data_IF_486988272543
#
_entry.id   IF_486988272543
#
_cell.length_a   1.000
_cell.length_b   1.000
_cell.length_c   1.000
_cell.angle_alpha   90.00
_cell.angle_beta   90.00
_cell.angle_gamma   90.00
#
_symmetry.space_group_name_H-M   'P 1'
#
loop_
_entity.id
_entity.type
_entity.pdbx_description
1 polymer ?
#
# COMPACT_ATOMS: atom_id res chain seq x y z
N UNK A 1 -2.96 -44.45 21.01
CA UNK A 1 -3.05 -43.24 21.83
C UNK A 1 -3.93 -41.76 21.17
N UNK A 2 -5.05 -41.47 21.06
CA UNK A 2 -5.50 -40.62 20.13
C UNK A 2 -5.28 -39.27 20.96
N UNK A 3 -4.78 -38.69 20.66
CA UNK A 3 -4.18 -36.47 21.24
C UNK A 3 -5.34 -36.44 20.17
N UNK A 4 -6.96 -36.41 20.34
CA UNK A 4 -7.68 -35.71 19.47
C UNK A 4 -7.70 -33.83 20.08
N UNK A 5 -6.57 -33.23 20.10
CA UNK A 5 -6.48 -31.87 20.05
C UNK A 5 -7.64 -30.63 19.50
N UNK A 6 -8.30 -30.45 20.78
CA UNK A 6 -9.70 -29.33 20.62
C UNK A 6 -9.27 -28.80 19.52
N UNK A 7 -9.51 -28.17 18.36
CA UNK A 7 -9.60 -27.43 17.81
C UNK A 7 -10.52 -26.37 17.69
N UNK A 8 -10.32 -26.08 19.10
CA UNK A 8 -11.32 -24.67 19.48
C UNK A 8 -10.89 -23.32 18.05
N UNK A 9 -12.15 -23.19 17.33
CA UNK A 9 -11.69 -22.34 16.29
C UNK A 9 -11.45 -20.66 16.67
N UNK A 10 -9.96 -20.97 16.47
CA UNK A 10 -9.23 -19.65 16.80
C UNK A 10 -10.25 -18.77 16.42
N UNK A 11 -10.84 -17.47 17.04
CA UNK A 11 -11.36 -16.38 16.62
C UNK A 11 -10.59 -14.84 16.34
N UNK A 12 -9.84 -14.75 17.00
CA UNK A 12 -8.13 -13.58 16.77
C UNK A 12 -7.01 -14.31 17.33
N UNK A 13 -6.27 -13.86 16.68
CA UNK A 13 -4.53 -13.24 17.63
C UNK A 13 -4.56 -12.17 18.38
N UNK A 14 -3.73 -11.87 19.18
CA UNK A 14 -3.31 -10.52 19.79
C UNK A 14 -1.75 -10.79 20.54
N UNK A 15 -1.18 -10.16 19.40
CA UNK A 15 0.47 -9.75 19.49
C UNK A 15 0.86 -8.59 20.10
N UNK A 16 1.77 -8.11 20.90
CA UNK A 16 1.91 -6.89 21.21
C UNK A 16 0.97 -5.97 21.43
N UNK A 17 1.03 -4.68 20.21
CA UNK A 17 0.05 -4.28 20.18
C UNK A 17 -1.19 -4.03 19.08
N UNK A 18 -0.88 -5.64 18.20
CA UNK A 18 -1.81 -6.07 17.21
C UNK A 18 -3.09 -6.93 17.70
N UNK A 19 -4.09 -6.64 17.44
CA UNK A 19 -5.19 -7.75 16.78
C UNK A 19 -5.72 -8.15 15.93
N UNK A 20 -5.29 -9.58 15.38
CA UNK A 20 -5.68 -9.51 14.12
C UNK A 20 -7.08 -10.96 14.32
N UNK A 21 -8.14 -10.39 13.73
CA UNK A 21 -9.47 -11.00 13.89
C UNK A 21 -9.80 -12.16 12.36
N UNK A 22 -9.20 -12.91 13.03
CA UNK A 22 -9.74 -14.22 11.42
C UNK A 22 -10.84 -14.28 10.45
N UNK A 23 -11.93 -13.84 10.97
CA UNK A 23 -13.64 -14.24 10.88
C UNK A 23 -13.86 -12.70 10.24
N UNK A 24 -13.04 -11.22 10.85
CA UNK A 24 -13.16 -10.54 9.50
C UNK A 24 -12.03 -10.09 8.98
N UNK A 25 -11.02 -11.13 9.16
CA UNK A 25 -9.82 -10.66 8.19
C UNK A 25 -9.21 -9.15 8.52
N UNK A 26 -9.50 -8.75 9.65
CA UNK A 26 -9.14 -7.36 9.74
C UNK A 26 -8.10 -7.53 11.60
N UNK A 27 -7.01 -6.59 10.71
CA UNK A 27 -5.94 -6.37 11.61
C UNK A 27 -6.29 -4.87 11.83
N UNK A 28 -6.12 -4.56 13.76
CA UNK A 28 -6.30 -3.51 14.51
C UNK A 28 -5.19 -3.49 14.81
N UNK A 29 -4.36 -2.49 15.14
CA UNK A 29 -3.08 -1.65 15.55
C UNK A 29 -3.90 -0.96 17.47
N UNK A 30 -4.34 -1.62 18.39
CA UNK A 30 -4.31 -1.00 19.77
C UNK A 30 -3.59 0.45 20.20
N UNK A 31 -3.57 1.73 21.01
CA UNK A 31 -2.66 2.23 21.56
C UNK A 31 -2.34 1.57 22.71
N UNK A 32 -3.36 1.14 22.95
CA UNK A 32 -3.11 -0.17 24.60
C UNK A 32 -4.12 -0.40 24.61
N UNK A 33 -3.56 -2.24 25.29
CA UNK A 33 -4.09 -3.15 25.15
C UNK A 33 -5.80 -2.94 25.93
N UNK A 34 -5.92 -1.88 26.97
CA UNK A 34 -6.83 -1.54 27.71
C UNK A 34 -8.31 -0.59 27.03
N UNK A 35 -7.75 0.07 25.71
CA UNK A 35 -8.74 1.05 25.17
C UNK A 35 -9.25 0.16 24.22
N UNK A 36 -10.37 0.86 24.17
CA UNK A 36 -11.67 -0.21 23.03
C UNK A 36 -11.48 0.17 21.25
N UNK A 37 -10.72 1.90 20.89
CA UNK A 37 -10.62 2.24 20.08
C UNK A 37 -9.39 1.51 19.51
N UNK A 38 -9.47 0.92 18.43
CA UNK A 38 -8.19 0.82 17.55
C UNK A 38 -7.40 2.16 16.60
N UNK A 39 -6.25 2.59 17.10
CA UNK A 39 -5.11 3.36 16.15
C UNK A 39 -5.23 3.38 15.08
N UNK A 40 -5.05 1.98 14.80
CA UNK A 40 -5.56 1.87 13.21
C UNK A 40 -6.27 0.55 12.75
N UNK A 41 -7.13 0.29 12.02
CA UNK A 41 -7.42 -1.06 11.17
C UNK A 41 -7.30 -1.40 9.70
N UNK A 42 -6.81 -2.05 9.61
CA UNK A 42 -6.84 -2.74 8.11
C UNK A 42 -7.79 -4.06 7.46
N UNK A 43 -7.88 -3.70 6.32
CA UNK A 43 -8.98 -4.96 6.06
C UNK A 43 -8.06 -5.95 5.03
N UNK A 44 -7.76 -6.95 5.54
CA UNK A 44 -6.88 -7.88 4.74
C UNK A 44 -7.30 -8.67 3.34
N UNK A 45 -7.40 -9.28 2.38
CA UNK A 45 -7.56 -10.17 1.49
C UNK A 45 -7.70 -11.72 2.55
N UNK A 46 -8.32 -12.33 1.57
CA UNK A 46 -8.50 -13.72 1.87
C UNK A 46 -7.30 -14.42 1.69
N UNK A 47 -6.15 -14.50 1.15
CA UNK A 47 -4.78 -14.97 1.10
C UNK A 47 -3.92 -14.12 2.15
N UNK A 48 -4.22 -12.99 2.38
CA UNK A 48 -3.36 -12.34 3.04
C UNK A 48 -3.66 -12.68 4.89
N UNK A 49 -5.15 -12.63 4.79
CA UNK A 49 -5.17 -13.18 6.47
C UNK A 49 -5.01 -14.86 6.42
N UNK A 50 -5.09 -15.37 5.82
CA UNK A 50 -5.10 -17.26 5.69
C UNK A 50 -3.43 -16.94 6.07
N UNK A 51 -2.46 -16.53 5.24
CA UNK A 51 -1.21 -16.39 5.28
C UNK A 51 -0.48 -16.19 6.65
N UNK A 52 -1.01 -15.11 7.12
CA UNK A 52 -1.28 -14.40 8.62
C UNK A 52 -1.12 -15.44 8.90
N UNK A 53 -2.53 -15.68 9.34
CA UNK A 53 -2.98 -16.33 10.58
C UNK A 53 -2.05 -17.95 10.79
N UNK A 54 -1.12 -18.84 9.14
CA UNK A 54 -0.64 -19.83 9.44
C UNK A 54 0.76 -19.59 10.27
N UNK A 55 1.18 -18.24 9.61
CA UNK A 55 2.72 -17.55 9.92
C UNK A 55 2.80 -17.28 11.69
N UNK A 56 1.10 -16.84 12.21
CA UNK A 56 1.14 -17.09 13.62
C UNK A 56 1.09 -18.02 14.44
N UNK A 57 0.39 -19.19 14.01
CA UNK A 57 0.53 -20.41 14.59
C UNK A 57 1.84 -20.84 14.10
N UNK A 58 2.68 -20.89 13.58
CA UNK A 58 4.16 -21.17 13.22
C UNK A 58 4.89 -20.05 13.41
N UNK A 59 4.85 -19.41 14.50
CA UNK A 59 5.98 -18.40 14.87
C UNK A 59 7.33 -18.40 15.25
N UNK A 60 8.19 -17.80 14.82
CA UNK A 60 9.42 -17.98 14.81
C UNK A 60 9.99 -19.27 13.85
N UNK A 61 9.44 -20.29 13.37
CA UNK A 61 9.48 -21.17 12.20
C UNK A 61 9.53 -20.24 10.86
N UNK A 62 10.47 -20.93 10.08
CA UNK A 62 11.08 -20.99 8.22
C UNK A 62 9.95 -21.44 7.80
N UNK A 63 8.84 -21.21 7.70
CA UNK A 63 7.36 -21.49 6.36
C UNK A 63 8.28 -21.63 4.94
N UNK A 64 8.17 -22.75 4.77
CA UNK A 64 8.77 -22.63 2.96
C UNK A 64 7.58 -21.76 1.94
N UNK A 65 8.25 -21.79 0.99
CA UNK A 65 7.34 -20.69 0.17
C UNK A 65 5.78 -21.45 -0.91
N UNK A 66 6.16 -22.55 -0.94
CA UNK A 66 4.84 -23.52 -1.38
C UNK A 66 4.09 -23.72 -0.59
N UNK A 67 4.51 -23.79 1.15
CA UNK A 67 3.50 -24.32 2.48
C UNK A 67 2.80 -22.78 2.22
N UNK A 68 3.31 -21.76 2.40
CA UNK A 68 2.42 -20.21 2.32
C UNK A 68 1.65 -20.35 1.17
N UNK A 69 2.09 -20.53 -0.45
CA UNK A 69 1.54 -20.70 -1.38
C UNK A 69 0.20 -21.58 -1.18
N UNK A 70 0.31 -22.65 -0.78
CA UNK A 70 -1.21 -23.46 -0.37
C UNK A 70 -1.80 -23.06 0.48
N UNK A 71 -1.22 -22.54 1.64
CA UNK A 71 -2.19 -22.22 2.68
C UNK A 71 -3.04 -21.07 2.36
N UNK A 72 -2.48 -20.04 1.74
CA UNK A 72 -3.31 -18.92 0.59
C UNK A 72 -3.93 -19.02 0.28
N UNK A 73 -3.68 -19.87 -0.48
CA UNK A 73 -4.75 -20.37 -1.86
C UNK A 73 -5.46 -21.50 -1.90
N UNK A 74 -5.33 -22.21 -0.80
CA UNK A 74 -5.99 -23.21 -0.94
C UNK A 74 -5.88 -24.61 -1.93
N UNK A 75 -5.22 -24.53 -2.61
CA UNK A 75 -5.05 -25.35 -3.83
C UNK A 75 -5.46 -24.61 -5.38
N UNK A 76 -5.49 -23.56 -5.27
CA UNK A 76 -5.77 -22.37 -6.66
C UNK A 76 -4.76 -21.70 -7.07
N UNK A 77 -4.70 -21.92 -8.66
CA UNK A 77 -3.48 -21.98 -9.25
C UNK A 77 -3.43 -20.40 -9.46
N UNK A 78 -1.70 -19.61 -9.10
CA UNK A 78 -1.75 -19.12 -9.08
C UNK A 78 -0.15 -17.95 -9.59
N UNK A 79 0.00 -16.77 -9.90
CA UNK A 79 1.30 -16.58 -10.45
C UNK A 79 2.18 -16.37 -8.92
N UNK A 80 3.81 -17.27 -9.44
CA UNK A 80 4.92 -17.34 -8.26
C UNK A 80 4.75 -16.22 -7.30
N UNK A 81 4.56 -14.91 -8.33
CA UNK A 81 4.59 -14.13 -7.76
C UNK A 81 3.78 -13.41 -6.84
N UNK A 82 2.70 -13.83 -6.68
CA UNK A 82 1.63 -13.61 -6.05
C UNK A 82 1.40 -13.95 -4.70
N UNK A 83 2.62 -14.57 -4.02
CA UNK A 83 3.32 -14.90 -2.72
C UNK A 83 4.02 -13.43 -2.12
N UNK A 84 4.82 -13.04 -2.57
CA UNK A 84 5.87 -11.80 -2.78
C UNK A 84 5.07 -10.38 -2.01
N UNK A 85 3.50 -10.64 -3.08
CA UNK A 85 3.05 -9.02 -2.99
C UNK A 85 1.96 -9.80 -2.01
N UNK A 86 1.42 -10.49 -1.38
CA UNK A 86 1.00 -10.87 -0.72
C UNK A 86 1.86 -10.28 1.19
N UNK A 87 2.74 -10.62 1.07
CA UNK A 87 4.01 -10.60 2.27
C UNK A 87 4.30 -9.39 2.36
N UNK A 88 4.29 -8.54 0.93
CA UNK A 88 4.86 -7.13 1.02
C UNK A 88 3.57 -6.29 1.60
N UNK A 89 2.47 -6.64 1.24
CA UNK A 89 0.89 -5.86 1.22
C UNK A 89 0.81 -6.11 3.09
N UNK A 90 1.00 -7.49 3.75
CA UNK A 90 1.11 -7.89 5.38
C UNK A 90 1.75 -7.20 5.77
N UNK A 91 3.34 -7.10 5.22
CA UNK A 91 4.39 -6.60 5.97
C UNK A 91 4.05 -4.30 6.26
N UNK A 92 3.64 -4.22 5.14
CA UNK A 92 2.84 -2.86 5.32
C UNK A 92 2.23 -2.75 6.65
N UNK A 93 0.88 -3.56 6.84
CA UNK A 93 0.09 -2.90 7.65
C UNK A 93 0.83 -3.29 9.10
N UNK A 94 1.92 -4.31 9.51
CA UNK A 94 3.10 -3.99 10.35
C UNK A 94 4.11 -3.30 10.33
N UNK A 95 4.32 -2.16 9.43
CA UNK A 95 5.23 -1.17 9.36
C UNK A 95 5.17 -0.56 10.43
N UNK A 96 3.45 0.14 11.26
CA UNK A 96 3.53 1.15 12.48
C UNK A 96 4.34 0.22 14.03
N UNK A 97 4.19 -0.86 14.18
CA UNK A 97 5.17 -1.26 15.48
C UNK A 97 5.87 -2.25 15.03
N UNK A 98 7.17 -2.10 14.05
CA UNK A 98 8.21 -3.05 13.80
C UNK A 98 9.24 -4.05 14.76
N UNK A 99 9.18 -3.59 15.99
CA UNK A 99 9.46 -4.46 17.30
C UNK A 99 8.69 -5.59 17.86
N UNK A 100 6.68 -5.27 17.75
CA UNK A 100 6.33 -5.99 18.13
C UNK A 100 5.56 -7.30 16.97
N UNK A 101 5.92 -7.26 15.36
CA UNK A 101 5.98 -8.11 14.72
C UNK A 101 6.71 -8.16 13.53
N UNK A 102 7.71 -8.79 12.82
CA UNK A 102 8.63 -8.35 12.18
C UNK A 102 8.52 -9.95 11.20
N UNK A 103 8.22 -9.78 9.69
CA UNK A 103 8.22 -10.99 8.94
C UNK A 103 9.67 -11.23 7.65
N UNK A 104 10.70 -11.86 8.34
CA UNK A 104 11.98 -12.11 7.97
C UNK A 104 11.94 -12.80 6.24
N UNK A 105 12.77 -12.39 5.61
CA UNK A 105 12.78 -13.43 4.11
C UNK A 105 14.14 -14.02 4.85
N UNK A 106 14.15 -15.36 4.66
CA UNK A 106 15.65 -16.30 4.85
C UNK A 106 15.74 -16.55 3.52
N UNK A 107 16.79 -16.31 2.42
CA UNK A 107 16.93 -16.58 1.03
C UNK A 107 17.41 -18.26 0.78
N UNK A 108 16.58 -18.58 -0.20
CA UNK A 108 16.73 -19.88 -0.38
C UNK A 108 15.23 -21.09 0.42
N UNK A 109 14.69 -20.22 1.85
CA UNK A 109 13.97 -21.03 2.53
C UNK A 109 12.53 -20.61 2.72
N UNK A 110 12.41 -19.14 2.98
CA UNK A 110 11.23 -19.03 3.04
C UNK A 110 11.15 -17.63 3.74
N UNK A 111 10.02 -17.13 4.59
CA UNK A 111 9.43 -16.84 4.93
C UNK A 111 9.17 -16.71 7.00
N UNK A 112 9.49 -15.81 7.81
CA UNK A 112 9.54 -16.15 9.33
C UNK A 112 9.10 -15.01 9.92
N UNK A 113 8.03 -15.08 10.43
CA UNK A 113 7.60 -14.52 11.75
C UNK A 113 7.97 -14.55 12.73
N UNK A 114 8.93 -13.46 13.23
CA UNK A 114 9.09 -12.94 14.31
C UNK A 114 8.20 -11.80 15.16
N UNK A 115 8.06 -12.51 16.58
CA UNK A 115 7.65 -11.23 17.42
C UNK A 115 8.02 -11.33 18.65
N UNK A 116 8.18 -10.22 18.89
CA UNK A 116 8.48 -9.38 19.59
C UNK A 116 8.03 -9.52 21.53
N UNK A 117 7.04 -9.98 21.25
CA UNK A 117 6.02 -10.48 22.88
C UNK A 117 5.17 -11.61 22.28
N UNK A 118 4.52 -11.96 23.97
CA UNK A 118 3.51 -13.00 23.76
C UNK A 118 2.50 -13.15 22.38
N UNK A 119 2.27 -14.41 21.99
CA UNK A 119 0.90 -14.19 21.49
C UNK A 119 -0.74 -15.00 22.48
N UNK A 120 -1.31 -14.29 22.47
CA UNK A 120 -2.35 -15.06 22.53
C UNK A 120 -3.51 -15.23 21.72
N UNK A 121 -4.07 -16.34 21.58
CA UNK A 121 -4.78 -16.73 21.17
C UNK A 121 -6.88 -16.23 21.46
N UNK A 122 -7.59 -16.10 21.35
CA UNK A 122 -8.80 -16.03 21.17
C UNK A 122 -9.87 -16.86 21.20
N UNK A 123 -9.93 -17.85 21.46
CA UNK A 123 -10.86 -19.06 21.24
C UNK A 123 -12.43 -18.51 21.37
N UNK A 124 -12.96 -18.72 19.67
CA UNK A 124 -14.47 -18.03 20.08
C UNK A 124 -15.69 -18.90 20.64
N UNK A 125 -15.76 -18.25 21.93
CA UNK A 125 -16.73 -19.31 22.57
C UNK A 125 -17.80 -18.42 22.14
N UNK A 126 -18.86 -18.78 21.27
CA UNK A 126 -20.25 -17.97 21.52
C UNK A 126 -20.77 -18.15 22.65
N UNK A 127 -20.67 -17.36 23.57
CA UNK A 127 -21.63 -17.27 24.64
C UNK A 127 -22.87 -16.76 23.81
N UNK A 128 -24.48 -17.38 23.89
CA UNK A 128 -25.57 -17.32 22.97
C UNK A 128 -26.01 -15.73 23.77
N UNK A 129 -26.19 -14.84 22.98
CA UNK A 129 -27.04 -13.60 23.66
C UNK A 129 -28.45 -13.99 24.55
N UNK A 130 -28.33 -13.66 25.88
CA UNK A 130 -28.97 -13.88 27.21
C UNK A 130 -30.19 -12.89 26.39
N UNK A 131 -31.52 -13.37 25.85
CA UNK A 131 -32.80 -12.43 26.08
C UNK A 131 -33.90 -12.62 27.24
N UNK A 132 -33.66 -11.69 28.05
CA UNK A 132 -34.66 -12.04 28.84
C UNK A 132 -35.94 -12.52 28.75
N UNK A 133 -35.78 -14.08 29.46
CA UNK A 133 -37.26 -14.81 29.58
C UNK A 133 -38.44 -13.76 30.65
N UNK A 134 -39.44 -13.54 30.20
CA UNK A 134 -41.15 -13.42 31.32
C UNK A 134 -41.26 -14.92 31.37
N UNK A 135 -41.13 -15.42 32.69
CA UNK A 135 -41.99 -15.87 33.41
C UNK A 135 -43.27 -16.48 32.94
N UNK A 136 -43.66 -17.73 32.52
CA UNK A 136 -45.20 -18.38 32.65
C UNK A 136 -45.20 -19.95 32.95
N UNK A 137 -45.87 -20.28 33.71
CA UNK A 137 -46.40 -21.62 34.11
C UNK A 137 -46.13 -22.84 33.38
N UNK A 138 -45.51 -23.85 33.64
CA UNK A 138 -46.33 -25.19 33.66
C UNK A 138 -46.84 -25.70 32.91
N UNK A 139 -46.24 -27.25 32.62
CA UNK A 139 -46.92 -28.73 32.34
C UNK A 139 -46.03 -29.89 31.44
N UNK A 140 -45.33 -30.51 32.58
CA UNK A 140 -45.05 -31.78 32.52
C UNK A 140 -44.68 -32.77 30.91
N UNK A 141 -44.02 -33.60 30.78
CA UNK A 141 -43.96 -34.34 29.93
C UNK A 141 -44.04 -36.19 30.26
N UNK A 142 -44.37 -36.99 29.44
CA UNK A 142 -44.23 -37.46 28.46
C UNK A 142 -45.50 -37.85 27.20
N UNK A 143 -45.39 -39.42 26.72
CA UNK A 143 -44.54 -39.64 25.57
C UNK A 143 -45.16 -39.15 24.40
N UNK A 144 -43.35 -39.71 23.27
CA UNK A 144 -43.33 -39.59 22.35
C UNK A 144 -44.30 -40.73 21.27
N UNK A 145 -45.10 -41.17 19.96
CA UNK A 145 -44.56 -41.84 18.88
C UNK A 145 -44.43 -41.35 17.26
N UNK A 146 -43.28 -41.85 16.64
CA UNK A 146 -42.70 -42.10 15.39
C UNK A 146 -42.53 -41.45 14.67
N UNK A 147 -41.61 -41.04 13.80
CA UNK A 147 -40.92 -41.31 12.98
C UNK A 147 -41.66 -41.44 11.24
N UNK A 148 -41.41 -40.99 10.06
CA UNK A 148 -41.21 -40.34 9.52
C UNK A 148 -41.57 -39.37 8.35
N UNK A 149 -41.12 -38.40 8.01
CA UNK A 149 -40.87 -37.86 6.21
C UNK A 149 -39.92 -36.54 6.58
N UNK A 150 -39.22 -35.98 5.94
CA UNK A 150 -38.47 -35.45 4.93
C UNK A 150 -38.82 -33.86 5.15
N UNK A 151 -38.34 -33.33 5.61
CA UNK A 151 -38.42 -31.37 5.32
C UNK A 151 -36.93 -30.97 4.76
N UNK A 152 -36.74 -30.78 3.97
CA UNK A 152 -35.56 -29.64 2.87
C UNK A 152 -34.68 -28.75 4.15
N UNK A 153 -33.50 -28.68 3.99
CA UNK A 153 -32.65 -27.51 4.04
C UNK A 153 -33.65 -26.19 3.06
N UNK A 154 -33.84 -25.66 3.76
CA UNK A 154 -34.55 -24.18 3.63
C UNK A 154 -33.24 -23.37 2.70
N UNK A 155 -33.25 -23.04 1.68
CA UNK A 155 -32.81 -22.46 0.55
C UNK A 155 -32.12 -21.33 0.57
N UNK A 156 -31.21 -20.63 1.41
CA UNK A 156 -30.93 -19.36 1.69
C UNK A 156 -30.60 -18.63 0.58
N UNK A 157 -31.90 -17.17 0.23
CA UNK A 157 -31.76 -16.51 -1.28
C UNK A 157 -30.40 -16.33 -1.72
N UNK A 158 -30.03 -17.31 -3.02
CA UNK A 158 -28.81 -17.04 -3.79
C UNK A 158 -28.53 -15.51 -4.08
N UNK A 159 -29.56 -14.46 -4.09
CA UNK A 159 -29.45 -13.08 -4.44
C UNK A 159 -28.33 -12.28 -3.58
N UNK A 160 -28.17 -12.81 -2.55
CA UNK A 160 -27.34 -11.27 -1.84
C UNK A 160 -26.31 -11.91 -1.51
N UNK A 161 -25.79 -12.75 -2.68
CA UNK A 161 -24.08 -13.36 -2.97
C UNK A 161 -23.79 -11.81 -4.43
N UNK A 162 -24.87 -12.10 -4.97
CA UNK A 162 -24.85 -11.56 -6.29
C UNK A 162 -23.81 -9.75 -5.82
N UNK A 163 -24.55 -9.05 -4.99
CA UNK A 163 -24.59 -7.54 -4.80
C UNK A 163 -23.16 -7.25 -4.09
N UNK A 164 -22.39 -8.27 -3.27
CA UNK A 164 -20.98 -7.62 -2.95
C UNK A 164 -20.34 -8.12 -3.88
N UNK A 165 -20.23 -8.97 -5.01
CA UNK A 165 -19.27 -9.16 -5.91
C UNK A 165 -19.01 -7.26 -6.79
N UNK A 166 -20.45 -7.26 -7.15
CA UNK A 166 -20.38 -6.12 -8.16
C UNK A 166 -19.72 -4.86 -7.36
N UNK A 167 -20.12 -4.67 -6.33
CA UNK A 167 -19.27 -3.31 -5.25
C UNK A 167 -17.47 -3.44 -5.46
N UNK A 168 -17.01 -4.59 -5.44
CA UNK A 168 -15.95 -4.49 -5.78
C UNK A 168 -15.10 -4.39 -6.57
N UNK A 169 -15.75 -5.02 -7.55
CA UNK A 169 -15.35 -4.78 -8.69
C UNK A 169 -15.58 -3.22 -9.51
N UNK A 170 -16.50 -2.02 -9.05
CA UNK A 170 -16.98 -0.87 -9.49
C UNK A 170 -15.02 -0.40 -8.92
N UNK A 171 -15.26 -0.56 -7.41
CA UNK A 171 -13.88 -0.37 -7.03
C UNK A 171 -12.86 -0.10 -7.15
N UNK A 172 -12.22 -1.46 -8.37
CA UNK A 172 -10.82 -1.64 -8.80
C UNK A 172 -10.83 -0.47 -9.45
N UNK A 173 -12.07 -0.78 -10.55
CA UNK A 173 -12.43 -0.02 -11.69
C UNK A 173 -12.16 1.56 -11.66
N UNK A 174 -12.48 2.03 -10.81
CA UNK A 174 -12.85 3.16 -10.53
C UNK A 174 -11.11 3.57 -9.95
N UNK A 175 -10.60 2.79 -9.42
CA UNK A 175 -9.18 3.09 -8.77
C UNK A 175 -7.86 2.67 -9.97
N UNK A 176 -8.54 1.87 -10.78
CA UNK A 176 -7.17 2.01 -12.00
C UNK A 176 -7.82 3.42 -12.86
N UNK A 177 -8.67 4.09 -12.96
CA UNK A 177 -9.04 5.14 -13.84
C UNK A 177 -8.44 6.41 -13.04
N UNK A 178 -8.52 6.21 -11.80
CA UNK A 178 -7.78 7.44 -11.06
C UNK A 178 -6.28 7.05 -11.02
N UNK A 179 -5.50 5.76 -10.96
CA UNK A 179 -4.19 5.79 -11.36
C UNK A 179 -3.50 6.61 -12.51
N UNK A 180 -4.33 6.19 -13.71
CA UNK A 180 -4.25 6.50 -14.94
C UNK A 180 -4.48 7.46 -15.10
N UNK A 181 -5.49 8.24 -14.57
CA UNK A 181 -5.49 9.85 -14.13
C UNK A 181 -4.54 10.64 -13.52
N UNK A 182 -4.35 10.62 -12.52
CA UNK A 182 -2.62 10.27 -11.77
C UNK A 182 -1.17 10.44 -12.96
N UNK A 183 -1.16 9.23 -13.19
CA UNK A 183 0.17 9.17 -14.04
C UNK A 183 0.43 10.02 -15.19
N UNK A 184 -0.93 10.09 -15.71
CA UNK A 184 -1.15 11.16 -17.37
C UNK A 184 -0.74 12.39 -17.09
N UNK A 185 -1.71 12.99 -15.75
CA UNK A 185 -0.96 13.93 -14.68
C UNK A 185 0.46 14.18 -15.01
N UNK A 186 1.04 13.56 -14.10
CA UNK A 186 2.19 13.41 -14.03
C UNK A 186 3.12 13.30 -15.08
N UNK A 187 3.20 12.44 -16.22
CA UNK A 187 3.20 12.62 -17.24
C UNK A 187 3.33 14.65 -17.65
N UNK A 188 2.82 14.39 -17.97
CA UNK A 188 2.08 16.32 -18.53
C UNK A 188 2.92 17.14 -17.88
N UNK A 189 2.97 17.05 -16.38
CA UNK A 189 4.01 17.93 -15.54
C UNK A 189 5.18 17.55 -15.85
N UNK A 190 5.62 16.49 -15.88
CA UNK A 190 7.30 15.74 -16.73
C UNK A 190 7.47 16.54 -17.71
N UNK A 191 6.51 16.82 -18.83
CA UNK A 191 6.65 17.73 -20.12
C UNK A 191 6.76 18.50 -20.16
N UNK A 192 5.55 19.39 -19.78
CA UNK A 192 5.91 20.70 -19.36
C UNK A 192 7.43 21.00 -18.63
N UNK A 193 7.19 20.51 -17.67
CA UNK A 193 8.48 20.52 -16.99
C UNK A 193 10.12 20.38 -17.88
N UNK A 194 9.87 19.79 -18.64
CA UNK A 194 10.67 19.57 -19.52
C UNK A 194 11.11 20.25 -20.79
N UNK A 195 9.76 20.99 -21.29
CA UNK A 195 9.58 21.60 -22.03
C UNK A 195 10.19 23.11 -21.37
N UNK A 196 9.92 23.48 -20.64
CA UNK A 196 10.13 24.96 -19.13
C UNK A 196 11.72 25.09 -18.77
N UNK A 197 12.29 23.80 -18.98
CA UNK A 197 13.96 23.69 -18.97
C UNK A 197 14.71 22.90 -19.49
N UNK A 198 13.94 23.50 -20.74
CA UNK A 198 14.92 23.63 -22.20
C UNK A 198 15.91 24.71 -21.48
N UNK A 199 16.80 24.19 -21.04
CA UNK A 199 18.38 24.90 -20.55
C UNK A 199 18.90 24.76 -22.01
N UNK A 200 18.83 26.35 -23.02
CA UNK A 200 19.49 26.56 -23.95
C UNK A 200 21.00 26.69 -23.16
N UNK A 201 22.37 25.44 -23.40
CA UNK A 201 23.81 25.66 -22.83
C UNK A 201 23.97 26.92 -23.71
N UNK A 202 24.68 28.60 -22.76
CA UNK A 202 24.74 29.27 -23.63
C UNK A 202 26.15 28.96 -23.23
N UNK A 203 27.55 28.72 -24.14
CA UNK A 203 28.34 28.49 -24.06
C UNK A 203 29.66 29.73 -24.18
N UNK A 204 30.04 30.09 -22.92
CA UNK A 204 31.27 31.27 -22.91
C UNK A 204 32.81 30.44 -23.53
N UNK A 205 33.11 31.49 -23.89
CA UNK A 205 34.77 30.98 -24.07
C UNK A 205 35.31 32.16 -23.50
N UNK A 206 36.53 31.73 -22.84
CA UNK A 206 37.54 32.71 -21.68
C UNK A 206 39.01 32.58 -22.73
N UNK A 207 39.16 33.60 -22.55
CA UNK A 207 40.53 33.64 -22.73
C UNK A 207 41.50 34.97 -22.23
N UNK A 208 42.37 34.35 -22.12
CA UNK A 208 43.67 34.98 -21.06
C UNK A 208 44.46 35.62 -21.82
N UNK A 209 44.54 37.04 -21.47
CA UNK A 209 45.37 37.86 -22.35
C UNK A 209 46.27 38.80 -20.96
N UNK A 210 47.67 38.86 -21.08
CA UNK A 210 48.25 40.13 -19.90
C UNK A 210 47.98 40.17 -18.89
N UNK A 211 47.52 39.30 -18.41
CA UNK A 211 47.06 39.40 -16.58
C UNK A 211 45.05 39.18 -16.47
N UNK A 212 44.76 39.78 -17.58
CA UNK A 212 43.44 39.42 -17.58
C UNK A 212 42.39 38.53 -18.58
N UNK A 213 41.49 37.57 -17.36
CA UNK A 213 40.72 36.58 -18.00
C UNK A 213 39.26 37.35 -18.82
N UNK A 214 39.37 37.66 -19.85
CA UNK A 214 38.01 37.79 -20.75
C UNK A 214 37.12 37.11 -21.30
N UNK A 215 35.92 37.14 -20.61
CA UNK A 215 35.19 36.14 -20.76
C UNK A 215 34.06 36.11 -21.58
N UNK A 216 34.00 36.27 -22.73
CA UNK A 216 32.55 36.34 -24.52
C UNK A 216 31.81 35.25 -24.08
N UNK A 217 30.72 35.55 -23.88
CA UNK A 217 29.12 34.88 -24.33
C UNK A 217 28.88 34.80 -26.22
N UNK A 218 28.83 33.80 -26.63
CA UNK A 218 28.62 32.96 -27.94
C UNK A 218 27.04 33.93 -28.23
N UNK A 219 26.96 35.16 -28.31
CA UNK A 219 26.06 35.90 -29.14
C UNK A 219 25.23 34.95 -30.14
N UNK A 220 24.08 34.39 -30.52
CA UNK A 220 23.62 34.05 -31.28
C UNK A 220 23.37 34.62 -32.46
N UNK A 221 23.88 36.20 -32.19
CA UNK A 221 24.32 36.43 -33.60
C UNK A 221 24.82 37.53 -33.33
N UNK A 222 26.17 37.34 -34.18
CA UNK A 222 27.44 38.44 -34.46
C UNK A 222 26.42 39.40 -35.31
N UNK A 223 26.80 40.66 -34.80
CA UNK A 223 26.08 41.57 -35.73
C UNK A 223 27.03 41.57 -37.39
N UNK A 224 26.13 41.21 -38.09
CA UNK A 224 26.90 41.39 -39.82
C UNK A 224 27.12 42.67 -40.16
N UNK A 225 28.42 43.02 -39.66
CA UNK A 225 29.06 44.18 -40.72
C UNK A 225 29.01 45.67 -39.19
N UNK A 226 30.39 45.78 -38.87
CA UNK A 226 30.39 46.69 -38.10
C UNK A 226 30.68 48.02 -38.84
N UNK A 227 29.80 48.71 -38.81
CA UNK A 227 30.39 50.27 -39.24
C UNK A 227 31.16 50.91 -38.60
N UNK A 228 32.30 51.46 -38.73
CA UNK A 228 33.18 52.49 -38.00
C UNK A 228 32.58 53.46 -37.53
N UNK A 229 32.98 53.71 -35.98
CA UNK A 229 32.06 54.98 -35.16
C UNK A 229 30.60 54.39 -34.54
N UNK A 230 30.42 53.16 -34.10
CA UNK A 230 29.71 52.53 -33.29
C UNK A 230 30.14 51.80 -32.07
N UNK A 231 29.48 52.09 -30.89
CA UNK A 231 29.71 51.34 -29.66
C UNK A 231 28.92 50.09 -29.64
N UNK A 232 28.96 49.30 -29.59
CA UNK A 232 28.06 47.86 -29.35
C UNK A 232 28.26 47.27 -28.11
N UNK A 233 27.00 47.27 -26.95
CA UNK A 233 27.63 46.48 -25.40
C UNK A 233 26.30 45.85 -25.82
N UNK A 234 26.43 44.13 -25.56
CA UNK A 234 25.48 43.31 -25.45
C UNK A 234 25.84 42.98 -24.00
N UNK A 235 24.59 43.00 -23.31
CA UNK A 235 24.51 41.81 -22.21
C UNK A 235 23.36 41.38 -22.29
N UNK A 236 23.60 40.14 -21.92
CA UNK A 236 22.40 38.74 -22.23
C UNK A 236 21.90 39.14 -23.30
N UNK A 237 20.65 39.64 -23.16
CA UNK A 237 19.48 39.09 -24.11
C UNK A 237 19.53 41.01 -25.20
N UNK A 238 19.93 41.67 -24.60
CA UNK A 238 19.90 43.41 -24.49
C UNK A 238 21.01 43.68 -25.20
N UNK A 239 20.99 44.36 -26.66
CA UNK A 239 21.51 44.76 -27.79
C UNK A 239 21.38 46.15 -27.78
N UNK A 240 22.76 47.08 -26.63
CA UNK A 240 22.72 48.30 -27.29
C UNK A 240 23.83 48.98 -28.14
N UNK A 241 23.49 49.31 -29.00
CA UNK A 241 24.21 50.15 -29.62
C UNK A 241 24.27 51.72 -30.03
N UNK A 242 25.51 52.50 -29.48
CA UNK A 242 25.30 53.61 -28.90
C UNK A 242 26.12 54.50 -30.64
N UNK A 243 26.23 55.76 -30.96
CA UNK A 243 26.80 56.02 -31.65
C UNK A 243 28.33 57.29 -31.12
N UNK A 244 29.01 56.98 -31.76
CA UNK A 244 30.44 58.11 -30.58
C UNK A 244 29.45 59.82 -30.87
N UNK A 245 29.21 60.11 -32.03
CA UNK A 245 28.81 61.36 -32.03
C UNK A 245 28.04 61.87 -31.30
N UNK A 246 26.69 60.52 -30.40
CA UNK A 246 26.15 60.84 -28.97
C UNK A 246 26.28 60.48 -27.61
N UNK A 247 27.84 60.17 -27.58
CA UNK A 247 28.48 60.25 -26.42
C UNK A 247 29.34 61.55 -26.02
N UNK A 248 29.95 62.05 -27.41
CA UNK A 248 30.40 63.19 -27.10
C UNK A 248 29.46 64.48 -26.85
N UNK A 249 27.84 64.48 -26.25
CA UNK A 249 27.15 65.25 -26.32
C UNK A 249 26.69 65.20 -24.82
N UNK A 250 26.92 64.03 -23.97
CA UNK A 250 27.01 63.87 -22.72
C UNK A 250 27.85 64.17 -21.78
N UNK A 251 29.07 64.60 -22.17
CA UNK A 251 30.22 65.12 -21.39
C UNK A 251 30.66 66.69 -21.85
#
# INVERSE_FOLDING_TARGET
MQDETEAGSISAYQFGNYRFDVNRRELSLCADPASPQPLSSARLSCAEALILAYLLDHHDEICDKETLLAAGWQGRPISPNSLNVAIANIRRHLLPSPRCAEIRSTARKGYALHLGGPLSHIGGKQEPPQVPQPELAGSQVPPQPAEPAWHSPSARPLWQRGKRLWLSGLDRLLQTRTLCYVNLALLLCLLLAAGLLRFEWLGVRCKQAAGHSLCQMEAKASPTAMSPGTLTLISGHRVLTLSYHELDKEF
#
